data_IF_648091100471
#
_entry.id   IF_648091100471
#
_cell.length_a   1.000
_cell.length_b   1.000
_cell.length_c   1.000
_cell.angle_alpha   90.00
_cell.angle_beta   90.00
_cell.angle_gamma   90.00
#
_symmetry.space_group_name_H-M   'P 1'
#
loop_
_entity.id
_entity.type
_entity.pdbx_description
1 polymer ?
#
# COMPACT_ATOMS: atom_id res chain seq x y z
N UNK A 1 6.51 -17.54 20.83
CA UNK A 1 7.61 -16.91 21.66
C UNK A 1 8.05 -16.35 20.35
N UNK A 2 8.72 -14.94 19.83
CA UNK A 2 9.24 -14.76 19.22
C UNK A 2 10.38 -14.91 18.77
N UNK A 3 10.67 -15.45 17.72
CA UNK A 3 11.91 -15.37 17.32
C UNK A 3 12.65 -13.88 16.38
N UNK A 4 13.69 -13.25 16.89
CA UNK A 4 14.69 -12.91 16.37
C UNK A 4 15.26 -13.36 14.65
N UNK A 5 14.87 -12.14 13.75
CA UNK A 5 15.86 -12.26 12.74
C UNK A 5 16.82 -12.74 12.80
N UNK A 6 17.92 -13.53 12.59
CA UNK A 6 19.78 -12.71 12.56
C UNK A 6 20.10 -13.20 11.54
N UNK A 7 19.47 -13.36 10.25
CA UNK A 7 20.37 -13.49 8.74
C UNK A 7 20.89 -12.01 8.51
N UNK A 8 21.30 -12.46 6.87
CA UNK A 8 21.26 -11.34 6.36
C UNK A 8 20.82 -9.92 6.46
N UNK A 9 20.73 -8.30 6.45
CA UNK A 9 20.10 -7.36 6.20
C UNK A 9 19.28 -7.86 4.95
N UNK A 10 18.08 -7.84 4.47
CA UNK A 10 16.95 -7.99 3.72
C UNK A 10 16.69 -6.72 3.00
N UNK A 11 17.12 -6.32 1.90
CA UNK A 11 17.01 -5.82 0.73
C UNK A 11 15.14 -4.90 0.24
N UNK A 12 14.94 -4.15 0.25
CA UNK A 12 13.82 -3.24 -0.21
C UNK A 12 13.30 -3.81 -1.23
N UNK A 13 11.97 -4.26 -2.21
CA UNK A 13 11.59 -5.13 -2.72
C UNK A 13 12.20 -6.13 -3.56
N UNK A 14 12.68 -7.05 -2.81
CA UNK A 14 13.44 -8.17 -2.76
C UNK A 14 12.17 -9.40 -2.22
N UNK A 15 12.46 -10.35 -3.27
CA UNK A 15 11.44 -12.17 -3.05
C UNK A 15 12.31 -12.70 -2.45
N UNK A 16 12.21 -13.45 -1.58
CA UNK A 16 12.11 -14.43 -1.04
C UNK A 16 11.87 -15.48 -0.30
N UNK A 17 13.07 -16.62 0.11
CA UNK A 17 11.94 -17.92 0.23
C UNK A 17 12.69 -18.12 2.27
N UNK A 18 11.62 -18.25 2.83
CA UNK A 18 11.70 -18.82 4.65
C UNK A 18 11.68 -19.99 4.15
N UNK A 19 12.63 -20.72 4.75
CA UNK A 19 12.10 -22.18 4.96
C UNK A 19 12.49 -22.07 6.67
N UNK A 20 11.14 -23.12 7.62
CA UNK A 20 10.49 -23.32 8.57
C UNK A 20 11.33 -24.54 9.25
N UNK A 21 12.27 -25.02 9.72
CA UNK A 21 12.40 -26.63 10.19
C UNK A 21 12.08 -26.42 11.75
N UNK A 22 10.96 -27.50 12.09
CA UNK A 22 10.99 -27.50 13.19
C UNK A 22 11.27 -28.89 13.73
N UNK A 23 11.73 -29.24 14.70
CA UNK A 23 12.31 -30.55 15.88
C UNK A 23 11.39 -30.41 17.32
N UNK A 24 10.77 -31.69 16.82
CA UNK A 24 10.37 -31.69 18.17
C UNK A 24 11.17 -32.66 19.66
N UNK A 25 11.01 -32.76 21.09
CA UNK A 25 11.57 -33.96 21.36
C UNK A 25 11.68 -35.12 21.04
N UNK A 26 10.97 -35.47 20.54
CA UNK A 26 11.40 -37.15 20.12
C UNK A 26 12.08 -37.14 18.91
N UNK A 27 12.76 -36.09 18.22
CA UNK A 27 13.69 -36.15 16.73
C UNK A 27 12.95 -36.34 15.42
N UNK A 28 11.53 -35.80 15.66
CA UNK A 28 10.93 -35.66 14.65
C UNK A 28 11.67 -34.65 13.76
N UNK A 29 11.57 -33.93 12.63
CA UNK A 29 11.77 -33.28 12.03
C UNK A 29 10.79 -32.89 10.87
N UNK A 30 10.22 -31.69 10.92
CA UNK A 30 9.31 -30.96 9.58
C UNK A 30 9.90 -29.88 9.11
N UNK A 31 10.16 -29.45 7.53
CA UNK A 31 10.55 -28.34 7.00
C UNK A 31 9.57 -27.80 6.01
N UNK A 32 9.12 -26.51 6.26
CA UNK A 32 7.90 -26.03 5.01
C UNK A 32 8.50 -24.34 4.51
N UNK A 33 8.61 -24.47 4.12
CA UNK A 33 9.31 -22.96 2.39
C UNK A 33 7.81 -22.12 2.14
N UNK A 34 8.08 -20.94 2.38
CA UNK A 34 7.36 -19.90 2.02
C UNK A 34 7.78 -19.26 1.02
N UNK A 35 7.13 -18.25 -0.06
CA UNK A 35 8.12 -17.02 -0.49
C UNK A 35 7.37 -16.06 0.25
N UNK A 36 8.18 -14.75 0.44
CA UNK A 36 7.46 -13.47 0.25
C UNK A 36 8.30 -12.56 0.10
N UNK A 37 7.80 -11.26 -0.02
CA UNK A 37 8.55 -10.01 -0.73
C UNK A 37 8.69 -9.02 0.63
N UNK A 38 9.83 -8.26 0.03
CA UNK A 38 10.08 -7.50 1.37
C UNK A 38 9.02 -5.91 1.03
N UNK A 39 8.93 -5.20 1.73
CA UNK A 39 8.60 -3.76 0.80
C UNK A 39 9.86 -2.82 1.06
N UNK A 40 9.69 -1.53 1.23
CA UNK A 40 10.84 -0.47 1.47
C UNK A 40 10.51 0.13 3.00
N UNK A 41 11.67 -0.28 3.64
CA UNK A 41 12.01 -0.44 4.79
C UNK A 41 12.09 0.92 4.68
N UNK A 42 12.76 2.32 3.93
CA UNK A 42 13.01 3.51 4.19
C UNK A 42 12.03 4.72 3.90
N UNK A 43 11.15 5.13 4.20
CA UNK A 43 10.05 5.70 3.56
C UNK A 43 10.24 6.89 2.75
N UNK A 44 11.87 7.31 3.48
CA UNK A 44 11.98 8.42 3.01
C UNK A 44 12.63 8.38 1.73
N UNK A 45 12.56 7.56 0.93
CA UNK A 45 12.68 7.25 -0.70
C UNK A 45 11.47 7.49 -1.29
N UNK A 46 10.66 7.72 -1.20
CA UNK A 46 9.23 7.66 -1.46
C UNK A 46 8.93 9.36 -2.07
N UNK A 47 8.74 9.13 -3.63
CA UNK A 47 8.95 10.61 -3.93
C UNK A 47 7.51 11.42 -4.19
N UNK A 48 6.57 10.61 -4.03
CA UNK A 48 5.03 11.13 -4.19
C UNK A 48 4.63 11.39 -2.88
N UNK A 49 4.14 12.76 -2.70
CA UNK A 49 3.75 12.90 -1.51
C UNK A 49 1.83 13.01 -1.30
N UNK A 50 1.71 13.19 -0.47
CA UNK A 50 -0.05 12.70 0.18
C UNK A 50 -0.32 14.17 -0.33
N UNK A 51 -1.68 14.13 -1.51
CA UNK A 51 -2.28 14.90 -2.24
C UNK A 51 -3.65 15.12 -1.36
N UNK A 52 -4.52 16.40 -1.80
CA UNK A 52 -6.02 16.26 -0.49
C UNK A 52 -6.66 17.34 -1.57
N UNK A 53 -7.97 16.91 -1.30
CA UNK A 53 -9.00 17.80 -1.73
C UNK A 53 -9.08 19.68 -1.21
N UNK A 54 -9.25 20.17 -1.99
CA UNK A 54 -9.85 21.52 -1.73
C UNK A 54 -11.57 21.54 -0.96
N UNK A 55 -12.05 20.67 -0.85
CA UNK A 55 -13.21 20.43 0.01
C UNK A 55 -13.26 21.04 1.40
N UNK A 56 -14.78 21.71 1.43
CA UNK A 56 -14.87 22.37 2.61
C UNK A 56 -14.40 21.16 3.83
N UNK A 57 -14.23 21.86 5.10
CA UNK A 57 -13.98 20.68 6.14
C UNK A 57 -15.26 19.89 6.37
N UNK A 58 -16.29 20.35 5.80
CA UNK A 58 -17.75 19.55 6.28
C UNK A 58 -18.21 19.25 5.19
N UNK A 59 -17.38 18.91 4.22
CA UNK A 59 -17.89 18.07 2.91
C UNK A 59 -17.99 16.49 3.12
N UNK A 60 -19.03 15.99 3.08
CA UNK A 60 -19.18 14.49 3.18
C UNK A 60 -18.97 13.74 1.64
N UNK A 61 -18.79 14.25 0.94
CA UNK A 61 -18.56 13.28 -0.29
C UNK A 61 -16.92 12.79 -0.85
N UNK A 62 -17.30 11.85 -0.86
CA UNK A 62 -15.91 10.87 -0.97
C UNK A 62 -15.27 11.80 -1.96
N UNK A 63 -13.69 12.29 -2.09
CA UNK A 63 -12.73 12.94 -2.97
C UNK A 63 -12.56 11.56 -3.88
N UNK A 64 -12.32 12.02 -5.32
CA UNK A 64 -11.65 10.69 -6.36
C UNK A 64 -10.39 11.70 -7.00
N UNK A 65 -9.55 10.91 -6.51
CA UNK A 65 -7.82 11.58 -7.51
C UNK A 65 -7.92 10.62 -8.27
N UNK A 66 -8.00 11.37 -9.49
CA UNK A 66 -7.34 10.60 -11.10
C UNK A 66 -6.21 11.27 -11.66
N UNK A 67 -4.91 10.20 -11.93
CA UNK A 67 -4.43 10.47 -13.44
C UNK A 67 -4.28 9.42 -14.29
N UNK A 68 -4.03 10.14 -15.13
CA UNK A 68 -3.93 9.38 -16.52
C UNK A 68 -1.94 9.31 -17.04
N UNK A 69 -1.55 8.10 -17.31
CA UNK A 69 -0.73 7.71 -17.53
C UNK A 69 0.25 6.84 -18.62
N UNK A 70 1.18 7.02 -19.30
CA UNK A 70 2.00 5.98 -20.57
C UNK A 70 2.67 4.94 -19.96
N UNK A 71 3.15 4.03 -20.67
CA UNK A 71 4.05 2.87 -20.40
C UNK A 71 4.25 2.42 -21.64
N UNK A 72 5.64 3.05 -22.25
CA UNK A 72 6.08 2.74 -23.57
C UNK A 72 7.09 1.49 -23.22
N UNK A 73 7.18 0.83 -22.52
CA UNK A 73 8.13 -0.57 -22.40
C UNK A 73 7.17 -1.77 -21.99
N UNK A 74 7.84 -3.14 -22.29
CA UNK A 74 7.14 -4.13 -21.89
C UNK A 74 7.99 -4.15 -20.12
N UNK A 75 6.59 -4.36 -19.46
CA UNK A 75 6.97 -4.16 -18.21
C UNK A 75 7.09 -5.50 -17.60
N UNK A 76 8.02 -5.67 -16.53
CA UNK A 76 8.28 -7.11 -15.81
C UNK A 76 7.81 -7.64 -14.55
N UNK A 77 7.45 -6.42 -13.79
CA UNK A 77 7.02 -5.96 -12.58
C UNK A 77 6.38 -4.46 -12.34
N UNK A 78 5.36 -4.74 -11.58
CA UNK A 78 4.82 -3.46 -10.93
C UNK A 78 4.27 -3.36 -9.75
N UNK A 79 4.54 -2.63 -8.91
CA UNK A 79 4.43 -2.56 -7.26
C UNK A 79 3.30 -0.90 -7.04
N UNK A 80 2.07 -0.83 -7.08
CA UNK A 80 2.06 -0.06 -6.21
C UNK A 80 1.23 0.34 -5.02
N UNK A 81 2.31 1.29 -4.46
CA UNK A 81 2.18 1.40 -2.81
C UNK A 81 0.80 2.28 -2.66
N UNK A 82 0.25 2.76 -1.76
CA UNK A 82 -1.00 3.30 -2.13
C UNK A 82 -1.27 3.53 -0.47
N UNK A 83 -2.19 4.37 0.47
CA UNK A 83 -2.41 5.08 1.68
C UNK A 83 -2.91 5.97 1.61
N UNK A 84 -4.25 6.44 2.27
CA UNK A 84 -4.77 7.60 2.72
C UNK A 84 -4.61 7.99 3.84
N UNK A 85 -5.41 9.05 4.23
CA UNK A 85 -6.01 10.24 5.23
C UNK A 85 -7.72 9.87 5.38
N UNK A 86 -7.41 8.53 5.67
CA UNK A 86 -9.24 8.00 5.30
C UNK A 86 -9.06 6.93 5.29
N UNK A 87 -10.29 6.10 4.46
CA UNK A 87 -10.18 5.18 4.19
C UNK A 87 -10.55 4.85 2.16
N UNK A 88 -9.55 4.27 1.63
CA UNK A 88 -9.39 4.57 0.26
C UNK A 88 -9.69 2.88 -0.20
N UNK A 89 -10.22 3.19 -2.00
CA UNK A 89 -10.36 2.01 -2.92
C UNK A 89 -9.61 2.49 -4.03
N UNK A 90 -8.92 1.52 -5.11
CA UNK A 90 -7.91 1.97 -6.17
C UNK A 90 -8.74 1.33 -7.33
N UNK A 91 -9.02 1.82 -7.98
CA UNK A 91 -9.11 1.19 -9.68
C UNK A 91 -7.82 1.52 -10.14
N UNK A 92 -7.68 0.35 -11.25
CA UNK A 92 -6.67 0.61 -12.40
C UNK A 92 -6.99 0.38 -13.73
N UNK A 93 -7.23 0.96 -14.81
CA UNK A 93 -7.79 0.53 -16.16
C UNK A 93 -9.17 0.03 -15.87
N UNK A 94 -9.91 0.58 -14.56
CA UNK A 94 -11.37 0.63 -14.29
C UNK A 94 -11.75 -0.74 -13.74
N UNK A 95 -10.24 -1.67 -13.54
CA UNK A 95 -10.48 -2.81 -12.08
C UNK A 95 -10.59 -2.51 -11.07
N UNK A 96 -10.53 -2.65 -10.17
CA UNK A 96 -10.56 -2.71 -8.65
C UNK A 96 -8.81 -3.18 -8.55
N UNK A 97 -7.93 -2.53 -8.03
CA UNK A 97 -6.71 -3.12 -7.73
C UNK A 97 -6.89 -3.35 -6.13
N UNK A 98 -6.41 -4.68 -5.85
CA UNK A 98 -6.44 -5.65 -4.60
C UNK A 98 -7.98 -6.15 -3.77
N UNK A 99 -8.03 -6.70 -3.01
CA UNK A 99 -9.30 -7.24 -2.35
C UNK A 99 -9.39 -6.65 -0.92
N UNK A 100 -8.26 -6.22 0.09
CA UNK A 100 -8.42 -5.35 1.01
C UNK A 100 -9.97 -4.52 1.21
N UNK A 101 -10.50 -4.77 2.38
CA UNK A 101 -11.51 -3.32 2.32
C UNK A 101 -10.89 -2.65 3.61
N UNK A 102 -11.73 -1.51 3.56
CA UNK A 102 -11.45 -0.33 4.76
C UNK A 102 -9.70 0.07 4.78
N UNK A 103 -8.84 -0.04 3.72
CA UNK A 103 -7.35 0.32 3.36
C UNK A 103 -7.14 1.99 3.85
N UNK A 104 -5.91 2.50 4.51
CA UNK A 104 -5.26 1.17 4.99
C UNK A 104 -5.30 0.50 6.09
N UNK A 105 -6.66 0.82 6.66
CA UNK A 105 -6.78 0.36 8.03
C UNK A 105 -7.04 1.48 9.60
N UNK A 106 -7.50 1.28 10.47
CA UNK A 106 -6.74 2.13 11.44
C UNK A 106 -6.09 2.41 12.10
N UNK A 107 -4.93 3.48 12.94
CA UNK A 107 -3.49 3.26 13.49
C UNK A 107 -3.85 5.05 14.27
N UNK A 108 -3.03 4.90 15.21
CA UNK A 108 -2.64 6.27 15.59
C UNK A 108 -2.27 7.32 14.61
N UNK A 109 -2.75 7.84 13.51
CA UNK A 109 -2.28 8.49 12.53
C UNK A 109 -1.15 9.80 12.84
N UNK A 110 -1.22 10.02 13.70
CA UNK A 110 0.29 11.23 14.02
C UNK A 110 1.05 10.77 14.17
N UNK A 111 1.31 9.28 14.47
CA UNK A 111 2.69 8.60 14.70
C UNK A 111 2.65 7.67 13.52
N UNK A 112 1.62 7.01 13.09
CA UNK A 112 1.96 5.53 12.02
C UNK A 112 0.93 5.76 10.77
N UNK A 113 1.39 5.70 9.80
CA UNK A 113 0.23 5.18 8.41
C UNK A 113 0.50 4.14 8.13
N UNK A 114 -0.23 3.26 8.14
CA UNK A 114 0.03 1.92 6.99
C UNK A 114 -0.23 1.80 5.54
N UNK A 115 0.86 1.93 4.45
CA UNK A 115 0.03 1.88 3.06
C UNK A 115 0.06 -0.08 2.78
N UNK A 116 -0.20 -0.11 1.87
CA UNK A 116 -0.52 -1.74 1.52
C UNK A 116 0.40 -1.22 -0.05
N UNK A 117 0.58 -2.58 -0.22
CA UNK A 117 1.24 -2.68 -1.61
C UNK A 117 0.91 -3.84 -2.45
N UNK A 118 0.36 -3.03 -3.78
CA UNK A 118 -0.34 -4.20 -4.72
C UNK A 118 0.46 -4.69 -5.86
N UNK A 119 0.41 -5.68 -6.08
CA UNK A 119 1.30 -5.91 -7.44
C UNK A 119 -0.36 -5.75 -8.49
N UNK A 120 0.54 -5.04 -9.18
CA UNK A 120 -0.59 -4.39 -10.60
C UNK A 120 -0.09 -4.98 -11.88
N UNK A 121 1.38 -5.43 -12.20
CA UNK A 121 1.78 -6.08 -13.27
C UNK A 121 0.98 -6.50 -14.56
N UNK A 122 -0.36 -7.37 -14.03
CA UNK A 122 -0.89 -7.83 -15.39
C UNK A 122 -1.74 -6.99 -15.55
N UNK A 123 -2.09 -5.65 -14.85
CA UNK A 123 -3.61 -4.81 -14.74
C UNK A 123 -2.88 -3.30 -15.63
N UNK A 124 -1.38 -3.53 -15.80
CA UNK A 124 -0.73 -2.33 -16.74
C UNK A 124 -1.13 -2.58 -18.37
N UNK A 125 -1.22 -1.46 -18.80
CA UNK A 125 -1.05 -1.06 -20.33
C UNK A 125 -0.37 -0.20 -20.59
N UNK A 126 -0.34 0.16 -22.26
CA UNK A 126 0.20 1.08 -22.34
C UNK A 126 -0.55 2.53 -22.14
N UNK A 127 -1.89 2.69 -21.97
CA UNK A 127 -2.45 3.74 -21.67
C UNK A 127 -3.33 3.50 -20.38
N UNK A 128 -2.67 3.97 -19.62
CA UNK A 128 -3.51 3.65 -18.33
C UNK A 128 -4.04 4.91 -17.13
N UNK A 129 -5.22 4.60 -16.55
CA UNK A 129 -6.09 5.72 -16.08
C UNK A 129 -5.98 5.30 -14.37
N UNK A 130 -5.37 5.49 -13.24
CA UNK A 130 -5.95 5.30 -11.52
C UNK A 130 -6.84 6.38 -11.19
N UNK A 131 -7.30 5.77 -10.47
CA UNK A 131 -8.35 6.31 -9.79
C UNK A 131 -8.67 6.03 -7.96
N UNK A 132 -8.35 6.88 -7.35
CA UNK A 132 -8.24 6.41 -6.02
C UNK A 132 -9.71 7.61 -5.00
N UNK A 133 -10.49 6.50 -4.87
CA UNK A 133 -11.40 7.17 -3.96
C UNK A 133 -11.48 7.25 -2.51
N UNK A 134 -11.51 8.28 -1.69
CA UNK A 134 -11.14 8.60 -0.65
C UNK A 134 -12.49 8.91 0.94
N UNK A 135 -12.58 7.67 1.34
CA UNK A 135 -13.93 7.85 1.98
C UNK A 135 -13.46 8.75 3.55
N UNK A 136 -14.09 9.42 4.63
CA UNK A 136 -13.47 9.80 5.63
C UNK A 136 -13.20 9.09 6.80
N UNK A 137 -13.48 7.04 6.68
CA UNK A 137 -13.06 6.52 7.77
C UNK A 137 -12.63 7.02 8.89
N UNK A 138 -11.58 6.34 9.67
CA UNK A 138 -11.51 7.31 11.13
C UNK A 138 -10.76 8.29 11.33
N UNK A 139 -9.82 8.71 10.03
CA UNK A 139 -9.14 9.73 9.93
C UNK A 139 -10.20 10.60 9.84
N UNK A 140 -11.12 11.83 9.40
CA UNK A 140 -11.80 12.66 9.40
C UNK A 140 -13.24 12.55 10.02
N UNK A 141 -13.59 10.82 9.82
CA UNK A 141 -14.94 10.62 10.52
C UNK A 141 -15.15 10.50 11.94
N UNK A 142 -16.81 10.38 12.24
CA UNK A 142 -16.93 10.35 13.45
C UNK A 142 -16.42 9.33 14.31
N UNK A 143 -15.80 9.13 15.54
CA UNK A 143 -15.52 8.26 16.13
C UNK A 143 -15.98 8.73 17.82
N UNK A 144 -15.73 7.32 18.60
CA UNK A 144 -15.94 7.59 20.02
C UNK A 144 -17.26 7.70 20.68
N UNK A 145 -17.18 7.81 21.73
CA UNK A 145 -18.90 7.84 23.10
C UNK A 145 -19.04 8.83 22.58
N UNK A 146 -18.09 10.30 22.23
CA UNK A 146 -19.36 11.49 22.31
C UNK A 146 -18.97 12.07 20.52
N UNK A 147 -19.51 10.76 19.77
CA UNK A 147 -19.64 11.17 18.52
C UNK A 147 -18.73 12.28 17.93
N UNK A 148 -17.19 12.54 18.39
CA UNK A 148 -16.55 13.63 17.80
C UNK A 148 -15.66 13.49 16.04
N UNK A 149 -16.02 14.40 15.24
CA UNK A 149 -15.19 14.48 13.91
C UNK A 149 -14.29 14.78 13.90
N UNK A 150 -13.06 14.44 12.69
CA UNK A 150 -11.82 15.23 12.61
C UNK A 150 -11.15 14.65 14.11
N UNK A 151 -11.20 13.88 14.55
CA UNK A 151 -9.80 13.30 15.33
C UNK A 151 -8.42 13.36 14.94
N UNK A 152 -7.96 12.90 13.56
CA UNK A 152 -6.61 12.87 13.24
C UNK A 152 -6.38 14.52 12.16
N UNK A 153 -7.55 14.54 11.66
CA UNK A 153 -7.15 15.55 10.80
C UNK A 153 -8.61 16.22 9.81
N UNK A 154 -8.88 17.17 9.29
CA UNK A 154 -10.10 18.07 8.41
C UNK A 154 -9.87 17.57 7.09
N UNK A 155 -9.01 16.74 6.30
CA UNK A 155 -9.09 17.21 4.80
C UNK A 155 -8.10 15.38 4.53
N UNK A 156 -9.15 14.86 4.72
CA UNK A 156 -9.56 13.70 3.28
C UNK A 156 -8.13 13.59 2.72
N UNK A 157 -7.22 12.58 2.36
CA UNK A 157 -5.87 12.89 1.41
C UNK A 157 -5.78 11.11 0.59
N UNK A 158 -5.38 11.46 -0.33
CA UNK A 158 -4.26 10.21 -0.88
C UNK A 158 -3.37 10.05 -1.73
N UNK A 159 -2.34 8.85 -1.22
CA UNK A 159 -1.12 8.95 -1.67
C UNK A 159 -1.21 7.51 -2.52
N UNK A 160 -0.22 7.66 -3.46
CA UNK A 160 0.04 6.47 -4.14
C UNK A 160 1.39 6.88 -5.43
N UNK A 161 2.10 6.27 -5.35
CA UNK A 161 3.38 5.55 -5.93
C UNK A 161 3.41 4.45 -6.28
N UNK A 162 4.04 4.24 -8.05
CA UNK A 162 3.83 2.71 -8.68
C UNK A 162 5.29 2.72 -9.33
N UNK A 163 5.84 1.91 -8.86
CA UNK A 163 6.99 1.05 -8.69
C UNK A 163 7.21 0.12 -10.25
N UNK A 164 7.92 0.51 -11.43
CA UNK A 164 7.77 -0.36 -12.49
C UNK A 164 8.80 -0.57 -12.66
N UNK A 165 9.55 -2.39 -12.69
CA UNK A 165 10.83 -2.28 -13.60
C UNK A 165 10.39 -3.27 -14.82
N UNK A 166 11.03 -2.92 -16.04
CA UNK A 166 11.00 -3.51 -16.97
C UNK A 166 11.95 -4.53 -17.60
N UNK A 167 11.33 -4.80 -18.41
CA UNK A 167 12.47 -6.28 -19.05
C UNK A 167 13.66 -5.64 -19.56
N UNK A 168 13.56 -5.09 -19.58
CA UNK A 168 15.38 -4.45 -20.13
C UNK A 168 16.23 -3.84 -19.11
N UNK A 169 15.67 -4.10 -17.65
CA UNK A 169 16.12 -4.10 -16.58
C UNK A 169 15.73 -2.42 -16.04
N UNK A 170 15.65 -1.71 -16.59
CA UNK A 170 15.43 -0.20 -16.19
C UNK A 170 14.37 -0.45 -15.31
N UNK A 171 13.83 0.76 -14.69
CA UNK A 171 13.37 0.67 -13.23
C UNK A 171 12.79 2.47 -13.75
N UNK A 172 11.22 2.48 -13.22
CA UNK A 172 10.61 3.99 -13.16
C UNK A 172 9.44 4.06 -11.69
N UNK A 173 9.36 5.40 -11.61
CA UNK A 173 8.57 5.66 -10.57
C UNK A 173 7.43 6.94 -10.63
#
# INVERSE_FOLDING_TARGET
VLISYEGEVLADETFYTVEVTVADNHGNVESVEGPFETGIFDNTVFKAKMITSDFPEDETACPVFGKTFAIDKKVKKARLYATAHGVYEVTLNGQTVGDYRMAPGWTSYHNRLQYQIYDVTEQLAEENEIAITVGNGWYKGILGFYCQPNQYGTQAGAFAELHVEYEDGSKDV
#
